data_IF_410049605716
#
_entry.id   IF_410049605716
#
_cell.length_a   1.000
_cell.length_b   1.000
_cell.length_c   1.000
_cell.angle_alpha   90.00
_cell.angle_beta   90.00
_cell.angle_gamma   90.00
#
_symmetry.space_group_name_H-M   'P 1'
#
loop_
_entity.id
_entity.type
_entity.pdbx_description
1 polymer ?
#
# COMPACT_ATOMS: atom_id res chain seq x y z
N UNK A 1 -2.43 1.28 5.44
CA UNK A 1 -2.63 1.16 3.89
C UNK A 1 -3.56 0.43 3.46
N UNK A 2 -4.38 0.07 3.28
CA UNK A 2 -5.68 -0.59 2.49
C UNK A 2 -7.12 0.22 2.27
N UNK A 3 -6.95 1.02 3.38
CA UNK A 3 -7.90 2.30 3.48
C UNK A 3 -7.60 3.58 2.60
N UNK A 4 -6.65 3.61 2.53
CA UNK A 4 -5.88 5.25 1.61
C UNK A 4 -6.34 5.02 0.89
N UNK A 5 -6.64 6.24 -0.51
CA UNK A 5 -6.51 6.34 -1.76
C UNK A 5 -5.22 6.22 -2.80
N UNK A 6 -4.03 6.65 -1.44
CA UNK A 6 -2.74 5.98 -2.40
C UNK A 6 -1.85 6.09 -0.82
N UNK A 7 -0.94 5.35 -1.55
CA UNK A 7 -0.28 5.31 -0.62
C UNK A 7 1.56 5.61 -1.68
N UNK A 8 2.33 5.62 -0.94
CA UNK A 8 3.69 5.74 -1.08
C UNK A 8 4.68 4.95 -0.10
N UNK A 9 5.88 4.61 -0.41
CA UNK A 9 6.60 3.33 0.10
C UNK A 9 7.86 2.86 -0.05
N UNK A 10 8.69 3.04 1.27
CA UNK A 10 9.84 2.90 0.97
C UNK A 10 10.36 1.53 0.27
N UNK A 11 11.64 1.51 -0.41
CA UNK A 11 12.02 0.09 -1.64
C UNK A 11 11.94 -0.91 -0.42
N UNK A 12 12.15 -0.81 0.46
CA UNK A 12 12.77 -1.47 1.44
C UNK A 12 11.66 -2.12 1.92
N UNK A 13 10.47 -1.35 1.93
CA UNK A 13 9.27 -1.80 2.82
C UNK A 13 9.01 -3.27 2.81
N UNK A 14 8.48 -3.74 4.44
CA UNK A 14 8.19 -4.91 4.81
C UNK A 14 6.41 -5.09 4.90
N UNK A 15 6.17 -5.19 3.99
CA UNK A 15 4.31 -5.00 3.28
C UNK A 15 3.38 -6.62 3.52
N UNK A 16 2.97 -6.54 4.32
CA UNK A 16 2.15 -8.25 4.23
C UNK A 16 1.32 -8.25 5.41
N UNK A 17 -0.21 -9.40 5.29
CA UNK A 17 -1.17 -9.61 6.20
C UNK A 17 -0.35 -10.71 6.94
N UNK A 18 -0.28 -11.17 8.38
CA UNK A 18 0.33 -11.45 9.03
C UNK A 18 -0.33 -12.93 9.85
N UNK A 19 -1.75 -12.73 9.54
CA UNK A 19 -2.65 -13.31 10.21
C UNK A 19 -1.99 -15.43 10.52
N UNK A 20 -1.80 -15.43 8.84
CA UNK A 20 -1.68 -16.64 8.73
C UNK A 20 -0.70 -17.59 9.43
N UNK A 21 0.53 -16.60 9.81
CA UNK A 21 1.42 -17.54 10.85
C UNK A 21 1.24 -17.35 11.82
N UNK A 22 -0.16 -16.80 12.49
CA UNK A 22 -0.37 -17.02 13.96
C UNK A 22 -1.86 -17.96 13.85
N UNK A 23 -1.89 -18.77 12.38
CA UNK A 23 -3.25 -19.78 12.70
C UNK A 23 -4.59 -18.96 12.71
N UNK A 24 -4.49 -17.60 12.33
CA UNK A 24 -5.97 -16.71 12.61
C UNK A 24 -6.25 -16.15 11.10
N UNK A 25 -7.16 -16.12 11.43
CA UNK A 25 -8.45 -15.51 9.82
C UNK A 25 -7.55 -13.90 9.69
N UNK A 26 -7.60 -14.13 8.07
CA UNK A 26 -7.00 -12.46 8.10
C UNK A 26 -8.09 -10.70 8.36
N UNK A 27 -8.11 -9.87 9.39
CA UNK A 27 -9.10 -9.16 9.98
C UNK A 27 -8.73 -8.11 9.44
N UNK A 28 -9.79 -7.07 9.95
CA UNK A 28 -9.28 -5.54 9.31
C UNK A 28 -9.98 -5.47 7.64
N UNK A 29 -10.42 -6.54 7.39
CA UNK A 29 -11.14 -6.63 5.87
C UNK A 29 -10.05 -6.47 4.49
N UNK A 30 -8.87 -7.27 5.52
CA UNK A 30 -7.66 -7.77 4.53
C UNK A 30 -8.60 -8.86 3.27
N UNK A 31 -9.05 -9.35 3.68
CA UNK A 31 -9.86 -10.28 2.69
C UNK A 31 -10.79 -9.68 1.73
N UNK A 32 -11.39 -8.75 1.76
CA UNK A 32 -12.01 -8.12 0.99
C UNK A 32 -10.65 -6.39 0.10
N UNK A 33 -10.14 -5.86 1.29
CA UNK A 33 -9.79 -5.35 0.23
C UNK A 33 -8.12 -5.06 -0.50
N UNK A 34 -7.61 -6.65 -0.16
CA UNK A 34 -6.45 -6.80 -0.74
C UNK A 34 -6.49 -7.31 -2.71
N UNK A 35 -7.53 -8.34 -2.36
CA UNK A 35 -8.44 -9.02 -3.36
C UNK A 35 -8.43 -7.99 -4.89
N UNK A 36 -9.10 -6.45 -4.08
CA UNK A 36 -9.80 -5.92 -5.21
C UNK A 36 -8.78 -5.21 -5.38
N UNK A 37 -7.90 -4.52 -5.05
CA UNK A 37 -6.25 -3.31 -5.18
C UNK A 37 -5.15 -4.73 -5.82
N UNK A 38 -4.92 -6.11 -5.48
CA UNK A 38 -4.20 -6.61 -6.35
C UNK A 38 -4.21 -7.92 -7.68
N UNK A 39 -5.55 -8.24 -7.31
CA UNK A 39 -6.18 -9.34 -8.13
C UNK A 39 -6.38 -10.82 -6.65
N UNK A 40 -7.63 -11.42 -7.41
CA UNK A 40 -6.97 -12.59 -6.35
C UNK A 40 -6.46 -13.61 -5.79
N UNK A 41 -5.69 -13.97 -7.13
CA UNK A 41 -4.06 -15.07 -7.43
C UNK A 41 -3.21 -14.20 -6.11
N UNK A 42 -2.90 -12.79 -6.00
CA UNK A 42 -1.54 -12.43 -5.67
C UNK A 42 -2.12 -12.08 -4.30
N UNK A 43 -3.62 -11.99 -3.89
CA UNK A 43 -4.15 -11.69 -2.97
C UNK A 43 -3.90 -13.16 -1.79
N UNK A 44 -4.58 -14.00 -2.94
CA UNK A 44 -4.41 -15.41 -2.17
C UNK A 44 -3.21 -16.19 -1.24
N UNK A 45 -2.28 -15.68 -2.21
CA UNK A 45 -0.69 -16.42 -1.60
C UNK A 45 -0.33 -15.01 -0.59
N UNK A 46 -0.71 -13.50 -0.30
CA UNK A 46 -0.41 -13.20 0.77
C UNK A 46 -1.23 -13.58 1.57
N UNK A 47 -2.19 -13.71 1.71
CA UNK A 47 -3.25 -14.01 2.62
C UNK A 47 -2.84 -15.59 3.40
N UNK A 48 -2.64 -16.54 3.07
CA UNK A 48 -2.45 -17.88 2.66
C UNK A 48 -0.99 -18.13 3.55
N UNK A 49 -0.47 -17.58 2.62
CA UNK A 49 1.22 -17.59 3.12
C UNK A 49 2.10 -16.55 4.19
N UNK A 50 1.08 -15.70 4.67
CA UNK A 50 2.21 -14.50 5.10
C UNK A 50 3.05 -13.95 4.89
N UNK A 51 3.27 -14.39 3.72
CA UNK A 51 4.61 -13.66 2.57
C UNK A 51 5.41 -12.11 2.64
N UNK A 52 6.26 -11.72 3.28
CA UNK A 52 6.67 -10.19 3.07
C UNK A 52 6.54 -9.91 1.33
N UNK A 53 5.99 -8.79 0.86
CA UNK A 53 6.48 -7.73 -0.03
C UNK A 53 7.38 -6.92 0.44
N UNK A 54 8.37 -6.69 -0.83
CA UNK A 54 9.06 -5.61 -0.93
C UNK A 54 8.31 -4.05 -0.67
N UNK A 55 8.85 -3.21 -0.90
CA UNK A 55 8.15 -2.05 -1.41
C UNK A 55 8.13 -1.51 -3.02
N UNK A 56 9.19 -2.01 -3.29
CA UNK A 56 8.98 -2.24 -5.00
C UNK A 56 8.20 -2.89 -5.63
N UNK A 57 8.04 -4.44 -5.21
CA UNK A 57 6.92 -5.54 -5.59
C UNK A 57 5.35 -4.98 -5.61
N UNK A 58 5.56 -4.21 -4.06
CA UNK A 58 4.45 -3.32 -3.84
C UNK A 58 3.65 -2.45 -5.11
N UNK A 59 4.67 -1.86 -5.62
CA UNK A 59 4.41 -1.05 -6.72
C UNK A 59 4.00 -1.79 -7.95
N UNK A 60 4.44 -2.76 -8.28
CA UNK A 60 4.65 -3.62 -9.42
C UNK A 60 3.26 -4.37 -9.40
N UNK A 61 2.74 -4.68 -8.11
CA UNK A 61 1.55 -5.17 -8.02
C UNK A 61 -0.01 -4.24 -7.65
N UNK A 62 0.05 -3.18 -8.14
CA UNK A 62 -0.64 -2.17 -8.08
C UNK A 62 -0.77 -1.82 -6.36
N UNK A 63 -0.42 -2.26 -5.53
CA UNK A 63 -0.74 -2.22 -3.88
C UNK A 63 -0.13 -0.03 -3.63
N UNK A 64 0.65 0.01 -4.21
CA UNK A 64 1.45 1.38 -4.37
C UNK A 64 1.58 2.04 -5.17
N UNK A 65 1.91 3.52 -5.19
CA UNK A 65 1.74 4.36 -6.11
C UNK A 65 3.18 4.49 -6.68
N UNK A 66 3.97 4.00 -5.77
CA UNK A 66 5.40 4.71 -5.90
C UNK A 66 6.47 4.13 -4.89
N UNK A 67 7.63 3.57 -5.25
CA UNK A 67 8.56 3.05 -4.11
C UNK A 67 9.55 4.58 -4.14
N UNK A 68 10.17 4.72 -2.84
CA UNK A 68 11.28 5.33 -3.01
C UNK A 68 12.02 5.33 -1.86
N UNK A 69 13.42 5.91 -2.03
CA UNK A 69 14.58 5.76 -1.02
C UNK A 69 14.09 6.24 0.50
N UNK A 70 14.25 5.50 1.48
CA UNK A 70 13.74 5.50 2.74
C UNK A 70 13.90 6.59 3.22
N UNK A 71 15.52 7.80 2.61
CA UNK A 71 15.95 8.78 3.51
C UNK A 71 14.82 9.95 2.68
N UNK A 72 14.10 9.72 1.06
CA UNK A 72 13.30 10.87 0.79
C UNK A 72 11.87 11.06 0.71
N UNK A 73 11.22 9.10 1.79
CA UNK A 73 10.01 9.44 1.15
C UNK A 73 9.17 10.02 2.22
N UNK A 74 9.42 10.48 3.34
CA UNK A 74 8.79 11.88 3.89
C UNK A 74 8.56 13.44 3.13
N UNK A 75 9.81 13.70 2.25
CA UNK A 75 10.14 14.45 1.26
C UNK A 75 8.78 14.52 0.30
N UNK A 76 9.11 13.09 -0.55
CA UNK A 76 7.98 12.58 -1.54
C UNK A 76 6.13 12.55 -0.86
N UNK A 77 6.41 12.45 0.01
CA UNK A 77 4.96 12.74 1.00
C UNK A 77 4.01 14.01 1.47
N UNK A 78 5.15 15.15 1.25
CA UNK A 78 5.21 16.23 1.53
C UNK A 78 4.67 16.75 -0.22
N UNK A 79 5.20 16.22 -0.96
CA UNK A 79 5.44 16.86 -2.31
C UNK A 79 3.97 16.41 -2.73
N UNK A 80 3.68 15.27 -2.80
CA UNK A 80 2.64 14.49 -2.79
C UNK A 80 1.02 15.65 -2.47
N UNK A 81 1.36 15.68 -1.54
CA UNK A 81 0.18 16.27 -0.37
C UNK A 81 0.52 18.08 -0.93
N UNK A 82 1.33 18.62 -1.46
CA UNK A 82 1.31 19.80 -1.61
C UNK A 82 0.53 19.76 -2.91
N UNK A 83 1.11 19.20 -3.96
CA UNK A 83 0.12 19.43 -5.46
C UNK A 83 -0.91 18.75 -5.34
N UNK A 84 -1.80 17.72 -4.17
CA UNK A 84 -3.02 17.50 -4.06
C UNK A 84 -3.79 18.80 -3.28
N UNK A 85 -3.63 19.36 -1.87
CA UNK A 85 -4.13 20.34 -1.81
C UNK A 85 -4.23 21.64 -2.44
N UNK A 86 -3.23 22.53 -3.12
CA UNK A 86 -3.03 23.14 -4.19
C UNK A 86 -4.05 23.30 -5.16
N UNK A 87 -4.35 21.81 -5.98
CA UNK A 87 -5.29 21.69 -6.67
C UNK A 87 -6.75 22.16 -6.35
N UNK A 88 -7.31 21.74 -5.04
CA UNK A 88 -8.76 21.65 -4.09
C UNK A 88 -8.96 23.20 -4.02
N UNK A 89 -8.23 23.94 -3.51
CA UNK A 89 -8.09 25.55 -3.95
C UNK A 89 -8.91 26.25 -4.85
N UNK A 90 -8.29 25.51 -5.98
CA UNK A 90 -8.47 26.03 -7.46
C UNK A 90 -10.22 25.64 -7.93
N UNK A 91 -10.33 24.57 -7.25
CA UNK A 91 -11.77 24.27 -7.72
C UNK A 91 -12.93 24.95 -6.38
N UNK A 92 -12.91 25.32 -5.08
CA UNK A 92 -13.42 25.93 -4.60
C UNK A 92 -13.84 27.45 -4.57
N UNK A 93 -13.19 28.00 -5.27
CA UNK A 93 -13.21 29.56 -5.91
C UNK A 93 -13.80 30.00 -6.76
#
# INVERSE_FOLDING_TARGET
MLACDMAIVSEDARIGDQHANYGLMPGGGSTQRLPRRIGLQRAMELLTTGRWLSGSEAVQWGLALRAVHPDVLNNEVDACWRAFVTRVELVSA
#
